data_IF_101700821410
#
_entry.id   IF_101700821410
#
_cell.length_a   1.000
_cell.length_b   1.000
_cell.length_c   1.000
_cell.angle_alpha   90.00
_cell.angle_beta   90.00
_cell.angle_gamma   90.00
#
_symmetry.space_group_name_H-M   'P 1'
#
loop_
_entity.id
_entity.type
_entity.pdbx_description
1 polymer ?
#
# COMPACT_ATOMS: atom_id res chain seq x y z
N UNK A 1 14.47 -15.93 -4.28
CA UNK A 1 15.27 -15.02 -4.04
C UNK A 1 14.55 -13.69 -4.26
N UNK A 2 14.73 -12.52 -3.70
CA UNK A 2 14.45 -11.16 -3.77
C UNK A 2 14.58 -10.53 -5.33
N UNK A 3 13.68 -10.00 -6.20
CA UNK A 3 14.28 -9.46 -7.71
C UNK A 3 13.73 -8.22 -7.30
N UNK A 4 13.63 -7.51 -6.47
CA UNK A 4 13.24 -5.99 -6.17
C UNK A 4 14.30 -5.56 -4.63
N UNK A 5 14.17 -3.82 -4.19
CA UNK A 5 14.54 -3.40 -3.21
C UNK A 5 13.38 -3.67 -2.00
N UNK A 6 13.73 -4.67 -1.08
CA UNK A 6 12.90 -4.56 0.14
C UNK A 6 12.94 -3.73 1.12
N UNK A 7 11.59 -3.38 1.29
CA UNK A 7 12.23 -2.30 2.20
C UNK A 7 11.23 -2.64 3.53
N UNK A 8 11.91 -2.17 4.74
CA UNK A 8 11.49 -2.68 6.04
C UNK A 8 10.24 -2.06 6.70
N UNK A 9 9.34 -2.56 7.49
CA UNK A 9 8.40 -1.48 7.82
C UNK A 9 8.83 -0.67 9.03
N UNK A 10 8.72 0.69 8.86
CA UNK A 10 9.88 1.51 9.82
C UNK A 10 8.42 1.88 10.68
N UNK A 11 8.73 2.63 11.79
CA UNK A 11 7.27 2.72 12.66
C UNK A 11 6.88 3.88 12.55
N UNK A 12 7.50 4.61 11.48
CA UNK A 12 7.17 6.18 10.73
C UNK A 12 6.11 5.27 9.85
N UNK A 13 6.16 4.73 9.24
CA UNK A 13 5.17 3.73 8.05
C UNK A 13 3.99 3.16 8.25
N UNK A 14 4.35 2.36 9.58
CA UNK A 14 4.00 1.63 10.44
C UNK A 14 2.11 2.71 11.15
N UNK A 15 2.60 4.29 11.60
CA UNK A 15 1.89 4.99 12.07
C UNK A 15 1.25 5.50 11.27
N UNK A 16 1.18 5.62 9.95
CA UNK A 16 0.73 6.41 8.90
C UNK A 16 -0.24 5.15 8.14
N UNK A 17 -0.16 3.97 8.23
CA UNK A 17 -0.46 3.01 7.83
C UNK A 17 -1.44 2.21 8.97
N UNK A 18 -1.46 2.91 10.04
CA UNK A 18 -2.80 2.80 11.14
C UNK A 18 -3.54 3.81 10.88
N UNK A 19 -3.14 4.92 10.48
CA UNK A 19 -3.83 5.97 10.51
C UNK A 19 -4.90 6.40 9.16
N UNK A 20 -4.21 5.28 8.05
CA UNK A 20 -4.84 5.05 6.35
C UNK A 20 -5.80 4.16 6.87
N UNK A 21 -5.27 3.30 7.65
CA UNK A 21 -6.65 1.79 7.83
C UNK A 21 -7.95 2.18 8.29
N UNK A 22 -7.85 3.10 9.89
CA UNK A 22 -8.57 3.75 10.33
C UNK A 22 -9.58 4.49 9.31
N UNK A 23 -8.76 5.90 8.59
CA UNK A 23 -9.63 6.77 8.07
C UNK A 23 -10.06 6.03 6.58
N UNK A 24 -9.81 5.30 5.68
CA UNK A 24 -9.96 4.01 4.75
C UNK A 24 -11.13 3.10 4.98
N UNK A 25 -10.82 2.47 5.96
CA UNK A 25 -11.24 1.40 6.51
C UNK A 25 -10.81 0.25 5.86
N UNK A 26 -9.81 0.44 5.55
CA UNK A 26 -8.76 -0.54 4.71
C UNK A 26 -8.03 -1.30 5.78
N UNK A 27 -7.96 -2.82 5.39
CA UNK A 27 -7.16 -3.74 6.00
C UNK A 27 -5.86 -3.27 6.74
N UNK A 28 -5.29 -3.50 7.76
CA UNK A 28 -4.16 -2.84 8.00
C UNK A 28 -2.89 -3.54 7.08
N UNK A 29 -2.80 -4.71 6.33
CA UNK A 29 -2.02 -4.83 5.27
C UNK A 29 -2.06 -4.48 4.06
N UNK A 30 -3.25 -4.14 3.62
CA UNK A 30 -3.51 -3.26 2.34
C UNK A 30 -2.94 -2.03 2.85
N UNK A 31 -3.33 -1.48 3.65
CA UNK A 31 -2.80 0.35 4.66
C UNK A 31 -1.28 0.36 4.86
N UNK A 32 -0.99 -0.70 4.87
CA UNK A 32 0.72 -0.89 4.87
C UNK A 32 1.47 -0.58 3.31
N UNK A 33 0.25 -1.36 2.20
CA UNK A 33 1.14 -1.72 1.11
C UNK A 33 0.86 -0.35 0.46
N UNK A 34 -0.57 0.12 0.54
CA UNK A 34 -0.42 1.49 -0.09
C UNK A 34 0.24 2.88 0.54
N UNK A 35 0.26 2.74 2.18
CA UNK A 35 1.01 4.36 2.81
C UNK A 35 2.75 3.92 2.26
N UNK A 36 2.84 2.57 2.08
CA UNK A 36 4.52 2.29 1.32
C UNK A 36 4.64 2.92 0.13
N UNK A 37 3.97 2.20 -0.76
CA UNK A 37 3.85 2.79 -2.19
C UNK A 37 3.80 4.43 -2.38
N UNK A 38 2.84 4.93 -1.53
CA UNK A 38 2.79 7.00 -1.65
C UNK A 38 3.83 6.90 -1.32
N UNK A 39 4.65 7.02 0.34
CA UNK A 39 5.64 7.13 0.80
C UNK A 39 7.19 7.13 -0.06
N UNK A 40 6.86 5.99 -1.32
CA UNK A 40 8.35 5.83 -2.15
C UNK A 40 8.13 6.26 -3.41
N UNK A 41 6.79 7.46 -3.81
CA UNK A 41 6.29 8.12 -4.94
C UNK A 41 5.95 6.69 -5.90
N UNK A 42 5.76 5.42 -5.39
CA UNK A 42 5.21 4.36 -6.52
C UNK A 42 4.26 3.46 -7.18
N UNK A 43 3.78 3.19 -8.18
CA UNK A 43 2.77 2.59 -8.40
C UNK A 43 2.63 1.43 -8.03
N UNK A 44 1.47 1.07 -6.86
CA UNK A 44 1.20 0.10 -6.42
C UNK A 44 0.01 -1.02 -7.47
N UNK A 45 0.75 -2.15 -7.77
CA UNK A 45 0.01 -3.33 -8.48
C UNK A 45 -1.03 -3.63 -7.60
N UNK A 46 -2.18 -3.80 -7.50
CA UNK A 46 -3.02 -5.24 -6.39
C UNK A 46 -4.06 -6.02 -7.54
N UNK A 47 -4.53 -7.17 -7.81
CA UNK A 47 -5.91 -7.96 -8.01
C UNK A 47 -6.95 -7.71 -7.05
N UNK A 48 -6.45 -6.87 -5.87
CA UNK A 48 -8.34 -6.88 -5.56
C UNK A 48 -8.50 -5.67 -5.89
N UNK A 49 -10.05 -5.74 -5.82
CA UNK A 49 -10.74 -4.87 -6.46
C UNK A 49 -10.99 -3.72 -5.48
N UNK A 50 -10.75 -3.54 -3.88
CA UNK A 50 -11.03 -2.74 -3.40
C UNK A 50 -9.97 -1.81 -3.41
N UNK A 51 -9.10 -1.69 -4.45
CA UNK A 51 -7.90 -0.56 -4.64
C UNK A 51 -8.52 -0.09 -6.27
N UNK A 52 -9.36 -0.47 -6.76
CA UNK A 52 -9.78 0.20 -8.03
C UNK A 52 -10.06 1.60 -8.03
N UNK A 53 -9.24 2.35 -8.84
CA UNK A 53 -9.67 3.98 -8.65
C UNK A 53 -8.92 4.27 -7.79
N UNK A 54 -8.25 4.18 -6.36
CA UNK A 54 -7.78 4.70 -5.62
C UNK A 54 -6.12 5.13 -6.81
N UNK A 55 -5.67 6.50 -6.05
CA UNK A 55 -4.69 7.40 -6.86
C UNK A 55 -3.61 7.11 -6.31
N UNK A 56 -2.78 6.39 -7.06
CA UNK A 56 -1.06 6.05 -7.46
C UNK A 56 -1.36 3.73 -7.37
N UNK A 57 -2.29 4.02 -7.51
CA UNK A 57 -2.98 2.16 -8.04
C UNK A 57 -3.11 2.14 -9.04
N UNK A 58 -2.21 0.88 -10.05
CA UNK A 58 -3.08 -0.29 -10.88
C UNK A 58 -3.05 -1.10 -10.45
N UNK A 59 -4.72 -1.16 -10.95
CA UNK A 59 -5.88 -2.57 -11.04
C UNK A 59 -4.99 -2.89 -12.43
N UNK A 60 -4.92 -4.83 -11.62
CA UNK A 60 -4.96 -5.40 -12.90
C UNK A 60 -5.57 -6.70 -12.49
N UNK A 61 -6.57 -7.28 -13.53
CA UNK A 61 -7.29 -8.39 -13.14
C UNK A 61 -6.44 -9.70 -13.18
N UNK A 62 -7.06 -10.66 -12.49
CA UNK A 62 -6.28 -12.27 -13.05
C UNK A 62 -6.79 -12.47 -14.55
#
# INVERSE_FOLDING_TARGET
MQQGRVLGLSSTLALEAARLSTVMKLPMADSIMLTTARTFDAVLWMQDADFEGLDGVRYAPA
#
